data_IF_725762809246
#
_entry.id   IF_725762809246
#
_cell.length_a   1.000
_cell.length_b   1.000
_cell.length_c   1.000
_cell.angle_alpha   90.00
_cell.angle_beta   90.00
_cell.angle_gamma   90.00
#
_symmetry.space_group_name_H-M   'P 1'
#
loop_
_entity.id
_entity.type
_entity.pdbx_description
1 polymer ?
#
# COMPACT_ATOMS: atom_id res chain seq x y z
N UNK A 1 0.10 -9.35 13.18
CA UNK A 1 -0.49 -7.98 13.32
C UNK A 1 0.46 -7.64 15.03
N UNK A 2 0.49 -8.26 15.73
CA UNK A 2 1.44 -8.03 17.16
C UNK A 2 2.89 -7.15 16.79
N UNK A 3 3.47 -7.53 15.95
CA UNK A 3 4.86 -7.43 15.51
C UNK A 3 4.79 -5.74 15.05
N UNK A 4 3.47 -5.35 13.71
CA UNK A 4 3.45 -4.07 13.48
C UNK A 4 2.59 -3.02 14.90
N UNK A 5 2.35 -3.81 15.84
CA UNK A 5 2.18 -3.09 17.13
C UNK A 5 3.02 -2.78 18.25
N UNK A 6 4.31 -3.56 17.98
CA UNK A 6 5.24 -3.59 18.72
C UNK A 6 6.69 -2.49 18.00
N UNK A 7 6.66 -2.65 16.54
CA UNK A 7 7.30 -1.26 16.14
C UNK A 7 6.98 -0.14 16.04
N UNK A 8 5.66 -0.03 16.32
CA UNK A 8 4.89 1.59 16.47
C UNK A 8 5.06 1.79 17.70
N UNK A 9 5.12 1.17 18.91
CA UNK A 9 5.22 1.37 20.24
C UNK A 9 6.53 1.61 20.75
N UNK A 10 7.73 1.04 20.09
CA UNK A 10 9.42 1.46 19.72
C UNK A 10 9.27 2.60 19.03
N UNK A 11 8.46 3.31 18.47
CA UNK A 11 9.47 4.31 17.61
C UNK A 11 9.56 3.77 15.84
N UNK A 12 9.64 2.40 15.85
CA UNK A 12 9.85 1.86 15.02
C UNK A 12 10.75 0.75 15.11
N UNK A 13 11.03 -0.02 13.39
CA UNK A 13 11.80 -1.10 13.89
C UNK A 13 11.92 -2.00 12.31
N UNK A 14 13.05 -2.96 12.17
CA UNK A 14 12.96 -3.69 11.23
C UNK A 14 12.30 -5.21 11.68
N UNK A 15 11.56 -5.73 10.49
CA UNK A 15 10.38 -7.05 10.68
C UNK A 15 10.93 -7.82 9.55
N UNK A 16 11.87 -8.51 9.76
CA UNK A 16 12.40 -9.76 9.46
C UNK A 16 11.21 -10.53 8.98
N UNK A 17 10.69 -10.78 8.16
CA UNK A 17 10.23 -11.78 7.37
C UNK A 17 10.27 -13.28 6.68
N UNK A 18 9.71 -14.46 7.20
CA UNK A 18 10.59 -15.39 6.67
C UNK A 18 10.18 -15.55 4.73
N UNK A 19 10.95 -16.16 4.49
CA UNK A 19 11.53 -15.84 3.01
C UNK A 19 10.32 -17.06 2.40
N UNK A 20 9.76 -16.95 1.02
CA UNK A 20 9.08 -17.41 0.59
C UNK A 20 7.25 -18.08 1.22
N UNK A 21 7.28 -17.21 2.19
CA UNK A 21 6.29 -17.43 3.24
C UNK A 21 5.28 -16.35 2.67
N UNK A 22 3.95 -16.86 3.18
CA UNK A 22 2.38 -16.19 2.98
C UNK A 22 2.00 -15.75 4.74
N UNK A 23 1.95 -14.70 4.47
CA UNK A 23 1.13 -13.89 5.77
C UNK A 23 -0.20 -13.41 5.37
N UNK A 24 -0.99 -14.27 5.72
CA UNK A 24 -2.41 -14.46 5.73
C UNK A 24 -3.52 -13.82 6.75
N UNK A 25 -3.90 -12.26 6.03
CA UNK A 25 -4.97 -11.73 7.23
C UNK A 25 -6.33 -12.10 6.83
N UNK A 26 -6.71 -12.76 7.92
CA UNK A 26 -8.13 -13.27 8.26
C UNK A 26 -8.99 -12.29 8.50
N UNK A 27 -8.69 -11.26 9.41
CA UNK A 27 -9.63 -9.89 9.78
C UNK A 27 -8.78 -8.77 9.97
N UNK A 28 -9.65 -7.48 9.70
CA UNK A 28 -8.97 -6.30 10.04
C UNK A 28 -8.36 -6.30 11.21
N UNK A 29 -7.50 -5.22 11.50
CA UNK A 29 -6.88 -4.88 12.91
C UNK A 29 -7.62 -3.98 13.20
N UNK A 30 -8.21 -3.24 13.11
CA UNK A 30 -9.57 -2.25 13.39
C UNK A 30 -9.29 -1.41 11.93
N UNK A 31 -10.50 -0.16 12.43
CA UNK A 31 -10.48 0.80 11.62
C UNK A 31 -10.12 2.19 11.71
N UNK A 32 -9.55 2.35 10.22
CA UNK A 32 -8.46 3.79 10.26
C UNK A 32 -9.35 5.14 9.52
N UNK A 33 -8.90 5.88 9.49
CA UNK A 33 -9.37 6.91 9.14
C UNK A 33 -10.58 6.75 7.20
N UNK A 34 -10.15 6.14 6.95
CA UNK A 34 -10.32 5.38 5.43
C UNK A 34 -10.85 3.51 5.84
N UNK A 35 -11.65 3.45 6.86
CA UNK A 35 -11.76 2.20 7.32
C UNK A 35 -11.33 1.22 7.73
N UNK A 36 -11.54 -0.08 7.38
CA UNK A 36 -10.96 -1.58 7.85
C UNK A 36 -9.67 -1.62 7.21
N UNK A 37 -8.86 -1.76 8.23
CA UNK A 37 -7.37 -2.21 7.85
C UNK A 37 -6.67 -3.18 8.29
N UNK A 38 -6.29 -4.40 7.61
CA UNK A 38 -5.84 -5.46 8.07
C UNK A 38 -4.54 -5.30 8.91
N UNK A 39 -3.44 -4.45 8.60
CA UNK A 39 -2.06 -4.49 9.53
C UNK A 39 -2.74 -3.20 10.54
N UNK A 40 -1.81 -3.15 11.71
CA UNK A 40 -1.76 -1.72 12.68
C UNK A 40 -1.50 -0.92 11.51
N UNK A 41 -2.19 0.96 11.13
CA UNK A 41 -1.89 1.96 10.39
C UNK A 41 -0.44 2.32 10.81
N UNK A 42 0.97 2.09 10.44
CA UNK A 42 2.36 2.63 10.01
C UNK A 42 2.20 4.05 10.44
N UNK A 43 2.37 4.33 11.87
CA UNK A 43 2.48 5.44 12.12
C UNK A 43 4.25 5.77 12.66
N UNK A 44 4.84 4.90 12.27
CA UNK A 44 6.53 5.13 12.72
C UNK A 44 7.38 4.68 11.13
N UNK A 45 8.34 4.49 12.02
CA UNK A 45 9.72 3.98 10.58
C UNK A 45 10.01 3.05 10.99
N UNK A 46 8.77 2.14 10.15
CA UNK A 46 8.95 0.41 10.06
C UNK A 46 9.36 -0.23 8.51
N UNK A 47 10.63 -1.42 8.64
CA UNK A 47 11.08 -1.59 7.38
C UNK A 47 10.25 -3.05 7.52
N UNK A 48 9.97 -3.88 6.77
CA UNK A 48 9.42 -4.96 6.28
C UNK A 48 10.72 -5.89 5.04
N UNK A 49 11.44 -6.84 5.65
CA UNK A 49 12.45 -6.99 4.50
C UNK A 49 12.02 -8.32 4.61
N UNK A 50 11.32 -9.11 2.95
CA UNK A 50 11.03 -10.17 2.83
C UNK A 50 11.50 -11.16 2.10
N UNK A 51 11.72 -12.44 1.20
CA UNK A 51 12.15 -12.49 0.22
C UNK A 51 10.98 -13.80 -0.75
N UNK A 52 10.38 -13.08 -1.56
CA UNK A 52 9.38 -13.74 -2.21
C UNK A 52 8.32 -13.96 -1.32
N UNK A 53 8.00 -13.11 -0.16
CA UNK A 53 7.00 -12.77 1.13
C UNK A 53 5.93 -12.45 0.66
N UNK A 54 4.40 -13.04 1.21
CA UNK A 54 3.33 -12.49 0.80
C UNK A 54 2.66 -12.09 1.60
N UNK A 55 1.82 -10.74 1.69
CA UNK A 55 0.97 -10.36 3.06
C UNK A 55 -0.31 -10.66 2.02
N UNK A 56 -1.13 -10.83 2.67
CA UNK A 56 -2.49 -10.82 1.68
C UNK A 56 -3.96 -11.26 2.60
N UNK A 57 -4.58 -10.13 2.10
CA UNK A 57 -6.18 -10.56 2.55
C UNK A 57 -6.82 -11.92 2.80
N UNK A 58 -7.10 -12.94 3.30
CA UNK A 58 -7.69 -13.88 2.78
C UNK A 58 -9.07 -13.73 1.94
N UNK A 59 -9.43 -14.40 0.84
CA UNK A 59 -10.52 -14.40 0.33
C UNK A 59 -12.20 -14.50 0.80
N UNK A 60 -11.93 -15.14 1.90
CA UNK A 60 -13.22 -15.40 2.90
C UNK A 60 -13.75 -14.62 3.85
N UNK A 61 -12.65 -13.57 4.31
CA UNK A 61 -12.59 -12.56 5.03
C UNK A 61 -13.43 -11.57 4.88
N UNK A 62 -14.10 -10.58 5.93
CA UNK A 62 -14.36 -9.35 5.12
C UNK A 62 -13.55 -8.40 4.37
N UNK A 63 -14.08 -7.61 3.82
CA UNK A 63 -13.35 -6.60 3.25
C UNK A 63 -12.62 -5.21 4.06
N UNK A 64 -10.94 -5.19 3.70
CA UNK A 64 -10.76 -4.31 4.25
C UNK A 64 -9.19 -4.23 3.40
N UNK A 65 -8.43 -3.18 3.42
CA UNK A 65 -6.99 -2.96 2.77
C UNK A 65 -6.30 -3.73 3.52
N UNK A 66 -4.50 -3.64 3.05
CA UNK A 66 -3.93 -4.57 3.46
C UNK A 66 -2.70 -3.39 4.32
N UNK A 67 -2.56 -2.43 4.05
CA UNK A 67 -1.68 -1.21 4.61
C UNK A 67 -2.37 -0.11 4.57
N UNK A 68 -2.02 0.72 5.82
CA UNK A 68 -2.28 2.07 5.65
C UNK A 68 -0.59 2.57 6.48
N UNK A 69 -0.50 3.78 5.93
CA UNK A 69 0.93 4.69 6.50
C UNK A 69 0.23 5.68 6.44
N UNK A 70 0.13 6.34 7.94
CA UNK A 70 -0.20 8.10 8.32
C UNK A 70 0.98 9.03 8.93
N UNK A 71 0.70 10.04 8.14
CA UNK A 71 2.12 10.95 8.39
C UNK A 71 1.35 11.98 8.84
N UNK A 72 1.98 13.39 9.37
CA UNK A 72 1.42 14.74 9.59
C UNK A 72 0.56 14.98 8.40
N UNK A 73 -0.42 15.73 7.98
CA UNK A 73 -1.25 16.11 6.89
C UNK A 73 -0.64 17.52 6.09
N UNK A 74 0.42 18.04 7.11
CA UNK A 74 1.06 19.61 6.65
C UNK A 74 2.38 19.35 6.40
N UNK A 75 3.29 18.31 6.88
CA UNK A 75 4.34 17.82 6.81
C UNK A 75 4.44 16.44 6.44
N UNK A 76 4.33 16.12 4.22
CA UNK A 76 4.52 14.63 4.37
C UNK A 76 6.04 14.10 4.58
N UNK A 77 5.74 13.03 4.63
CA UNK A 77 6.52 11.77 5.27
C UNK A 77 6.91 12.10 6.53
N UNK A 78 6.30 13.04 6.95
CA UNK A 78 6.71 12.52 8.84
C UNK A 78 6.01 11.33 9.52
N UNK A 79 6.38 11.34 10.36
CA UNK A 79 5.62 9.65 11.36
C UNK A 79 5.81 8.57 10.41
N UNK A 80 4.72 8.32 10.07
CA UNK A 80 4.40 6.76 8.90
C UNK A 80 6.24 7.00 8.00
N UNK A 81 6.71 5.90 7.94
CA UNK A 81 7.13 5.60 7.00
C UNK A 81 7.31 4.21 7.13
N UNK A 82 6.83 3.66 5.62
CA UNK A 82 6.72 2.35 5.73
C UNK A 82 7.66 1.60 4.56
N UNK A 83 8.81 0.82 4.66
CA UNK A 83 9.72 0.79 3.23
C UNK A 83 9.34 -0.94 3.26
N UNK A 84 8.99 -1.10 2.12
CA UNK A 84 9.04 -2.79 1.93
C UNK A 84 9.67 -3.76 0.86
N UNK A 85 10.43 -4.48 1.27
CA UNK A 85 11.57 -5.34 0.39
C UNK A 85 11.36 -6.71 0.48
N UNK A 86 11.04 -6.45 -1.11
CA UNK A 86 11.32 -8.44 -1.72
C UNK A 86 9.64 -8.83 -0.98
N UNK A 87 8.58 -7.92 -1.13
CA UNK A 87 6.99 -8.02 -0.56
C UNK A 87 6.56 -7.88 -1.61
N UNK A 88 5.16 -9.20 -1.43
CA UNK A 88 4.74 -8.87 -2.33
C UNK A 88 2.64 -8.57 -1.55
N UNK A 89 2.28 -7.71 -2.08
CA UNK A 89 0.89 -7.21 -0.81
C UNK A 89 -0.60 -7.57 -1.82
N UNK A 90 -1.18 -8.32 -1.74
CA UNK A 90 -2.13 -8.99 -2.75
C UNK A 90 -3.41 -9.07 -1.59
N UNK A 91 -4.86 -9.18 -2.68
CA UNK A 91 -5.72 -9.41 -2.55
C UNK A 91 -6.50 -8.26 -1.45
N UNK A 92 -6.33 -7.32 -1.36
CA UNK A 92 -6.63 -6.13 -0.21
C UNK A 92 -8.05 -5.58 -0.63
N UNK A 93 -9.15 -5.67 -0.38
CA UNK A 93 -9.83 -4.81 -0.45
C UNK A 93 -11.30 -3.77 0.40
N UNK A 94 -10.60 -2.73 -0.17
CA UNK A 94 -11.17 -1.18 0.65
C UNK A 94 -12.47 -1.25 0.05
N UNK A 95 -13.21 -1.53 1.24
CA UNK A 95 -15.08 -1.31 1.20
C UNK A 95 -15.43 0.00 0.50
N UNK A 96 -16.36 0.43 -0.37
CA UNK A 96 -16.61 1.90 -0.48
C UNK A 96 -17.41 2.32 0.61
N UNK A 97 -17.15 4.14 1.17
CA UNK A 97 -16.18 4.71 -0.18
C UNK A 97 -14.59 4.83 -0.13
N UNK A 98 -14.05 3.69 0.60
CA UNK A 98 -13.12 3.85 1.04
C UNK A 98 -11.49 4.00 -0.45
N UNK A 99 -10.67 4.54 -0.54
CA UNK A 99 -9.63 4.32 -1.49
C UNK A 99 -8.19 3.16 -0.85
N UNK A 100 -7.48 2.93 -1.87
CA UNK A 100 -6.74 2.00 -1.11
C UNK A 100 -6.47 0.74 -0.86
N UNK A 101 -6.69 -0.02 -1.89
CA UNK A 101 -7.08 -1.70 -1.68
C UNK A 101 -6.00 -2.40 -0.83
N UNK A 102 -4.86 -1.98 -1.62
CA UNK A 102 -3.35 -2.86 -1.17
C UNK A 102 -2.89 -1.95 -0.20
N UNK A 103 -2.28 -0.55 -0.65
CA UNK A 103 -1.74 0.39 0.29
C UNK A 103 -2.35 1.65 0.47
N UNK A 104 -2.62 2.29 1.11
CA UNK A 104 -3.50 3.65 1.70
C UNK A 104 -2.02 4.79 2.25
N UNK A 105 -1.74 5.49 1.60
CA UNK A 105 -0.46 6.45 2.31
C UNK A 105 -1.13 7.75 2.25
N UNK A 106 -1.51 7.93 3.47
CA UNK A 106 -1.85 9.27 3.81
C UNK A 106 -0.81 9.91 4.71
N UNK A 107 -0.01 10.98 4.14
CA UNK A 107 0.76 11.98 4.49
C UNK A 107 2.47 11.33 4.89
N UNK A 108 2.22 10.19 4.91
CA UNK A 108 3.31 9.13 4.82
C UNK A 108 4.27 8.89 4.12
N UNK A 109 5.21 8.16 4.05
CA UNK A 109 6.27 8.24 3.66
C UNK A 109 6.24 6.18 2.86
N UNK A 110 6.01 5.34 1.65
CA UNK A 110 5.91 4.60 0.98
C UNK A 110 7.15 4.30 0.16
N UNK A 111 8.34 3.33 0.26
CA UNK A 111 9.18 2.75 -0.50
C UNK A 111 9.09 1.32 -0.89
N UNK A 112 9.29 1.00 -2.08
CA UNK A 112 9.04 -0.51 -2.46
C UNK A 112 10.21 -1.02 -3.17
N UNK A 113 10.55 -1.83 -2.66
CA UNK A 113 12.10 -1.97 -3.42
C UNK A 113 11.92 -3.62 -3.76
N UNK A 114 11.99 -4.30 -5.13
CA UNK A 114 12.10 -5.39 -5.68
C UNK A 114 10.34 -5.81 -5.07
N UNK A 115 9.39 -5.37 -5.02
CA UNK A 115 8.01 -5.52 -4.19
C UNK A 115 6.89 -5.25 -5.34
N UNK A 116 6.23 -5.94 -4.89
CA UNK A 116 4.80 -6.33 -5.95
C UNK A 116 3.36 -5.80 -5.30
N UNK A 117 2.66 -4.86 -5.59
CA UNK A 117 1.36 -4.68 -5.07
C UNK A 117 0.41 -4.76 -6.52
N UNK A 118 -0.69 -6.44 -6.04
CA UNK A 118 -1.53 -6.75 -7.24
C UNK A 118 -2.26 -7.41 -6.62
N UNK A 119 -3.86 -7.28 -7.38
CA UNK A 119 -5.07 -7.99 -7.14
C UNK A 119 -5.50 -7.43 -6.10
N UNK A 120 -5.67 -6.28 -5.75
CA UNK A 120 -5.62 -5.46 -4.70
C UNK A 120 -7.21 -4.63 -5.66
N UNK A 121 -8.09 -4.15 -4.19
CA UNK A 121 -9.44 -3.48 -5.14
C UNK A 121 -9.58 -2.47 -4.30
N UNK A 122 -10.20 -1.16 -4.60
CA UNK A 122 -10.90 -0.03 -3.80
C UNK A 122 -11.51 0.87 -4.79
N UNK A 123 -12.48 1.78 -4.16
CA UNK A 123 -13.09 2.89 -5.16
C UNK A 123 -12.30 3.51 -5.72
N UNK A 124 -10.82 3.98 -4.75
CA UNK A 124 -10.06 4.22 -5.71
C UNK A 124 -8.16 4.39 -5.26
N UNK A 125 -7.67 4.45 -6.20
CA UNK A 125 -6.22 3.62 -5.94
C UNK A 125 -6.06 1.99 -5.71
N UNK A 126 -6.77 1.29 -6.59
CA UNK A 126 -6.65 -0.24 -6.32
C UNK A 126 -5.73 -1.07 -5.90
N UNK A 127 -4.30 -0.67 -6.41
CA UNK A 127 -3.53 -0.58 -5.81
C UNK A 127 -2.59 0.01 -4.87
N UNK A 128 -2.67 1.16 -5.42
CA UNK A 128 -1.88 2.24 -4.13
C UNK A 128 -2.76 3.33 -4.39
N UNK A 129 -3.42 4.06 -2.70
CA UNK A 129 -3.77 5.47 -2.80
C UNK A 129 -2.73 6.55 -2.09
N UNK A 130 -2.76 7.45 -2.87
CA UNK A 130 -1.79 8.09 -2.21
C UNK A 130 -2.78 9.94 -1.57
N UNK A 131 -2.15 10.45 -0.75
CA UNK A 131 -2.64 11.87 -0.51
C UNK A 131 -1.87 12.52 0.90
N UNK A 132 -0.83 13.38 0.10
CA UNK A 132 -0.27 14.32 0.76
C UNK A 132 1.09 13.64 1.17
N UNK A 133 0.83 12.49 0.88
CA UNK A 133 2.34 11.48 1.06
C UNK A 133 3.78 11.28 0.17
N UNK A 134 4.33 10.55 0.59
CA UNK A 134 5.82 10.23 -1.06
C UNK A 134 5.27 8.38 -1.28
N UNK A 135 5.72 8.07 -2.46
CA UNK A 135 5.29 6.91 -2.65
C UNK A 135 6.62 6.97 -3.54
N UNK A 136 8.02 5.94 -3.08
CA UNK A 136 8.72 5.29 -4.33
C UNK A 136 8.70 4.64 -4.67
N UNK A 137 8.97 3.85 -6.09
CA UNK A 137 8.91 2.37 -6.40
C UNK A 137 10.39 1.94 -6.99
N UNK A 138 11.45 1.38 -6.73
CA UNK A 138 12.37 0.34 -6.79
C UNK A 138 12.45 -0.62 -7.92
N UNK A 139 12.56 -1.09 -8.95
CA UNK A 139 12.25 -2.54 -9.62
C UNK A 139 10.85 -2.96 -8.98
N UNK A 140 9.89 -2.45 -9.11
CA UNK A 140 8.90 -2.77 -8.34
C UNK A 140 7.59 -2.99 -9.33
N UNK A 141 6.94 -3.54 -9.03
CA UNK A 141 5.21 -4.13 -10.03
C UNK A 141 3.88 -3.30 -8.93
N UNK A 142 3.17 -2.76 -10.04
CA UNK A 142 1.94 -2.64 -9.49
C UNK A 142 0.71 -2.77 -10.47
N UNK A 143 -0.23 -4.14 -10.65
CA UNK A 143 -0.49 -4.52 -11.67
C UNK A 143 -1.61 -5.86 -11.48
N UNK A 144 -2.57 -5.68 -12.27
CA UNK A 144 -3.86 -6.73 -11.93
C UNK A 144 -4.60 -5.63 -10.95
N UNK A 145 -4.69 -4.74 -10.34
CA UNK A 145 -5.82 -3.91 -9.43
C UNK A 145 -6.74 -3.64 -10.49
N UNK A 146 -7.80 -3.22 -9.22
CA UNK A 146 -9.17 -2.45 -9.88
C UNK A 146 -9.32 -1.77 -8.83
N UNK A 147 -9.94 -0.56 -9.69
CA UNK A 147 -10.97 0.23 -8.67
C UNK A 147 -12.49 0.78 -9.81
N UNK A 148 -13.50 0.99 -9.02
CA UNK A 148 -14.28 1.61 -9.22
C UNK A 148 -14.21 3.19 -9.74
N UNK A 149 -13.68 3.92 -9.56
CA UNK A 149 -13.61 4.95 -10.19
C UNK A 149 -12.79 5.14 -11.02
N UNK A 150 -10.97 5.62 -10.13
CA UNK A 150 -10.14 5.83 -11.09
C UNK A 150 -9.08 5.34 -10.09
N UNK A 151 -8.10 5.48 -11.11
CA UNK A 151 -6.34 4.96 -10.68
C UNK A 151 -6.57 3.29 -10.22
N UNK A 152 -6.45 2.32 -11.00
CA UNK A 152 -6.97 0.97 -10.92
C UNK A 152 -5.50 0.67 -10.23
N UNK A 153 -4.21 1.16 -10.94
CA UNK A 153 -2.65 0.67 -10.08
C UNK A 153 -2.60 1.89 -9.44
N UNK A 154 -2.28 2.88 -9.31
CA UNK A 154 -2.13 4.31 -8.75
C UNK A 154 -3.17 5.05 -8.87
N UNK A 155 -3.81 6.05 -7.56
CA UNK A 155 -4.34 6.97 -7.97
C UNK A 155 -3.78 7.91 -6.74
N UNK A 156 -3.41 9.04 -7.36
CA UNK A 156 -2.50 10.41 -6.98
C UNK A 156 -3.58 11.18 -6.54
N UNK A 157 -4.31 11.42 -5.45
CA UNK A 157 -4.63 12.37 -4.86
C UNK A 157 -3.64 13.80 -4.56
N UNK A 158 -3.13 13.68 -4.43
CA UNK A 158 -1.88 14.88 -3.78
C UNK A 158 -0.39 14.04 -3.42
N UNK A 159 0.25 14.78 -3.11
CA UNK A 159 1.83 14.26 -2.76
C UNK A 159 2.67 14.12 -4.18
N UNK A 160 3.69 12.86 -4.04
CA UNK A 160 4.45 12.51 -5.01
C UNK A 160 4.61 11.36 -4.79
N UNK A 161 4.63 10.53 -6.25
CA UNK A 161 5.01 9.36 -6.57
C UNK A 161 6.14 8.86 -7.68
N UNK A 162 7.01 8.46 -7.44
CA UNK A 162 8.39 8.20 -8.38
C UNK A 162 8.11 6.70 -8.59
N UNK A 163 8.24 6.80 -9.56
CA UNK A 163 8.85 4.91 -10.80
C UNK A 163 10.53 5.07 -11.34
N UNK A 164 11.15 4.14 -10.47
CA UNK A 164 12.13 3.47 -11.12
C UNK A 164 12.12 2.51 -11.75
N UNK A 165 12.89 2.19 -13.01
CA UNK A 165 12.59 1.00 -13.18
C UNK A 165 11.62 0.05 -12.76
N UNK A 166 10.46 0.64 -12.71
CA UNK A 166 9.33 0.12 -12.21
C UNK A 166 7.93 0.06 -13.33
N UNK A 167 6.99 -1.15 -12.82
CA UNK A 167 5.92 -1.43 -13.92
C UNK A 167 4.63 -0.96 -13.36
N UNK A 168 3.71 -0.08 -14.04
CA UNK A 168 2.77 0.09 -13.51
C UNK A 168 1.64 -0.51 -14.40
N UNK A 169 0.78 -1.46 -14.79
CA UNK A 169 0.57 -2.21 -15.71
C UNK A 169 -0.64 -2.98 -15.78
N UNK A 170 -2.28 -2.91 -16.53
CA UNK A 170 -2.80 -4.17 -16.49
C UNK A 170 -3.41 -4.02 -15.29
N UNK A 171 -4.33 -2.61 -14.77
CA UNK A 171 -5.11 -2.25 -13.77
C UNK A 171 -6.30 -1.40 -14.81
N UNK A 172 -7.30 -1.93 -13.97
CA UNK A 172 -8.74 -1.26 -14.02
C UNK A 172 -9.47 0.34 -13.26
N UNK A 173 -9.85 0.95 -13.87
CA UNK A 173 -9.96 1.45 -15.19
C UNK A 173 -8.75 2.08 -15.92
N UNK A 174 -7.89 2.17 -15.02
CA UNK A 174 -6.49 2.98 -15.50
C UNK A 174 -5.49 2.57 -14.72
N UNK A 175 -3.97 2.72 -15.25
CA UNK A 175 -2.96 2.51 -14.52
C UNK A 175 -2.60 3.60 -13.60
N UNK A 176 -2.56 4.55 -14.07
CA UNK A 176 -2.32 5.95 -12.92
C UNK A 176 -4.02 7.06 -13.36
N UNK A 177 -4.24 7.38 -12.43
CA UNK A 177 -5.40 8.96 -11.98
C UNK A 177 -4.90 9.44 -11.27
N UNK A 178 -5.12 11.25 -11.13
CA UNK A 178 -5.44 11.77 -12.32
C UNK A 178 -4.31 11.17 -13.85
N UNK A 179 -4.58 11.00 -14.82
CA UNK A 179 -3.62 11.36 -16.26
C UNK A 179 -2.60 12.17 -16.04
N UNK A 180 -1.74 11.74 -16.37
CA UNK A 180 -0.13 11.96 -16.49
C UNK A 180 0.31 12.67 -14.96
N UNK A 181 -0.41 12.51 -13.72
CA UNK A 181 -0.07 12.59 -12.36
C UNK A 181 1.24 11.92 -12.04
N UNK A 182 1.03 10.78 -12.65
CA UNK A 182 2.65 9.45 -11.87
C UNK A 182 3.77 9.92 -13.39
N UNK A 183 5.05 10.57 -13.42
CA UNK A 183 5.98 10.44 -14.46
C UNK A 183 5.91 9.02 -14.61
N UNK A 184 6.52 8.75 -15.79
CA UNK A 184 6.78 6.89 -16.66
C UNK A 184 5.45 6.70 -15.90
N UNK A 185 4.15 6.70 -15.99
CA UNK A 185 3.05 5.42 -15.79
C UNK A 185 2.36 6.07 -16.82
N UNK A 186 1.99 5.41 -17.50
CA UNK A 186 1.37 4.97 -19.26
C UNK A 186 0.51 4.22 -18.91
N UNK A 187 -0.73 4.38 -19.68
CA UNK A 187 -2.09 3.64 -19.96
C UNK A 187 -2.92 4.01 -18.57
#
# INVERSE_FOLDING_TARGET
MAAVNAANAAGGDTLALAPFCTYTLTSAHGSASDGPVGLPPITTPITMAGLGTTITRAASAPPFRVLEVQGDANVPGTNGQLSLAAITVRGGNAPAPDPGGGISNRGGAVTLVSSSVTGNSAVAGGGIYVDNGTVSLTASGVTGNSATTAGGGIYRNSGVVSLLVSNVSGNTPDNCAPAGSVPGCTG
#
